data_IF_024650866386
#
_entry.id   IF_024650866386
#
_cell.length_a   1.000
_cell.length_b   1.000
_cell.length_c   1.000
_cell.angle_alpha   90.00
_cell.angle_beta   90.00
_cell.angle_gamma   90.00
#
_symmetry.space_group_name_H-M   'P 1'
#
loop_
_entity.id
_entity.type
_entity.pdbx_description
1 polymer ?
#
# COMPACT_ATOMS: atom_id res chain seq x y z
N UNK A 1 33.61 -24.47 -4.98
CA UNK A 1 32.55 -24.02 -4.68
C UNK A 1 31.17 -24.33 -5.90
N UNK A 2 29.88 -25.17 -4.69
CA UNK A 2 29.15 -25.79 -5.17
C UNK A 2 27.60 -24.64 -5.88
N UNK A 3 28.35 -23.57 -5.26
CA UNK A 3 27.27 -22.07 -5.98
C UNK A 3 28.35 -21.10 -6.72
N UNK A 4 27.22 -20.76 -7.79
CA UNK A 4 27.82 -19.56 -7.98
C UNK A 4 26.77 -18.46 -8.16
N UNK A 5 27.24 -17.17 -7.83
CA UNK A 5 26.37 -15.85 -7.86
C UNK A 5 26.22 -14.94 -8.94
N UNK A 6 25.78 -14.77 -10.20
CA UNK A 6 26.07 -13.39 -10.36
C UNK A 6 24.71 -12.69 -10.37
N UNK A 7 25.14 -11.76 -10.58
CA UNK A 7 24.42 -9.87 -9.92
C UNK A 7 23.85 -9.42 -11.73
N UNK A 8 23.57 -9.72 -12.25
CA UNK A 8 22.89 -9.68 -13.52
C UNK A 8 21.21 -9.89 -13.22
N UNK A 9 20.68 -8.17 -14.34
CA UNK A 9 19.59 -8.77 -14.64
C UNK A 9 19.06 -10.19 -15.77
N UNK A 10 18.12 -10.82 -15.31
CA UNK A 10 17.88 -12.00 -16.28
C UNK A 10 16.79 -11.59 -16.82
N UNK A 11 16.69 -11.62 -17.84
CA UNK A 11 15.73 -10.84 -19.06
C UNK A 11 14.27 -11.41 -19.52
N UNK A 12 15.19 -12.41 -20.16
CA UNK A 12 14.44 -13.64 -20.74
C UNK A 12 14.88 -14.95 -20.34
N UNK A 13 14.29 -16.16 -20.91
CA UNK A 13 14.69 -17.66 -20.67
C UNK A 13 16.19 -18.02 -21.43
N UNK A 14 16.32 -17.18 -22.38
CA UNK A 14 17.01 -17.50 -23.24
C UNK A 14 18.37 -17.78 -23.11
N UNK A 15 18.68 -16.87 -21.83
CA UNK A 15 20.12 -17.54 -21.29
C UNK A 15 20.18 -18.63 -20.70
N UNK A 16 19.52 -19.51 -21.02
CA UNK A 16 19.55 -21.20 -19.70
C UNK A 16 19.57 -22.45 -21.39
N UNK A 17 20.52 -22.75 -20.79
CA UNK A 17 19.99 -24.37 -21.69
C UNK A 17 18.83 -25.28 -21.66
N UNK A 18 18.37 -25.98 -22.58
CA UNK A 18 16.97 -26.92 -21.92
C UNK A 18 17.50 -27.71 -20.88
N UNK A 19 18.50 -27.82 -20.74
CA UNK A 19 18.91 -29.25 -19.68
C UNK A 19 19.04 -28.11 -18.63
N UNK A 20 18.59 -27.07 -18.32
CA UNK A 20 18.64 -26.43 -17.01
C UNK A 20 17.20 -26.60 -16.32
N UNK A 21 17.42 -27.08 -15.03
CA UNK A 21 16.41 -26.41 -14.20
C UNK A 21 16.44 -25.38 -13.81
N UNK A 22 15.06 -24.47 -13.86
CA UNK A 22 15.13 -23.43 -13.29
C UNK A 22 13.90 -23.04 -12.41
N UNK A 23 14.40 -22.25 -11.55
CA UNK A 23 13.66 -21.51 -10.29
C UNK A 23 13.22 -20.72 -10.54
N UNK A 24 12.21 -19.85 -10.65
CA UNK A 24 11.72 -18.36 -10.69
C UNK A 24 11.27 -18.17 -9.04
N UNK A 25 11.86 -17.03 -8.58
CA UNK A 25 11.66 -17.00 -7.01
C UNK A 25 11.43 -15.40 -7.03
N UNK A 26 11.62 -14.79 -7.87
CA UNK A 26 11.72 -13.10 -8.18
C UNK A 26 10.96 -12.41 -7.53
N UNK A 27 9.74 -13.07 -6.37
CA UNK A 27 8.55 -12.28 -5.73
C UNK A 27 7.76 -11.35 -6.80
N UNK A 28 7.19 -10.22 -6.08
CA UNK A 28 6.13 -9.38 -6.78
C UNK A 28 6.28 -8.20 -7.55
N UNK A 29 8.05 -8.10 -6.77
CA UNK A 29 8.40 -7.08 -7.64
C UNK A 29 9.09 -7.61 -8.94
N UNK A 30 8.89 -8.41 -9.86
CA UNK A 30 9.75 -8.88 -10.75
C UNK A 30 9.76 -7.70 -11.88
N UNK A 31 11.33 -7.81 -12.53
CA UNK A 31 11.62 -6.41 -13.23
C UNK A 31 10.30 -6.80 -14.43
N UNK A 32 10.34 -5.59 -15.35
CA UNK A 32 9.74 -5.55 -16.35
C UNK A 32 10.08 -6.64 -17.72
N UNK A 33 11.66 -6.76 -17.71
CA UNK A 33 11.75 -7.54 -18.72
C UNK A 33 11.26 -8.96 -18.71
N UNK A 34 11.59 -9.32 -17.15
CA UNK A 34 11.25 -10.62 -16.66
C UNK A 34 9.89 -10.99 -17.16
N UNK A 35 8.97 -9.92 -16.06
CA UNK A 35 7.68 -10.39 -16.30
C UNK A 35 7.05 -10.29 -17.12
N UNK A 36 7.17 -9.38 -18.63
CA UNK A 36 6.78 -9.70 -20.12
C UNK A 36 7.30 -10.89 -20.75
N UNK A 37 8.52 -11.87 -20.09
CA UNK A 37 8.94 -12.54 -20.54
C UNK A 37 8.05 -13.61 -20.63
N UNK A 38 7.90 -13.86 -19.20
CA UNK A 38 7.00 -14.56 -18.31
C UNK A 38 5.24 -14.50 -18.96
N UNK A 39 4.84 -13.32 -19.12
CA UNK A 39 3.53 -13.36 -19.79
C UNK A 39 3.52 -13.67 -21.34
N UNK A 40 4.44 -13.68 -22.38
CA UNK A 40 4.61 -14.24 -23.49
C UNK A 40 4.66 -15.63 -23.28
N UNK A 41 4.96 -16.11 -22.27
CA UNK A 41 5.28 -17.71 -22.18
C UNK A 41 3.51 -18.47 -21.94
N UNK A 42 3.40 -17.40 -20.66
CA UNK A 42 1.87 -18.07 -20.66
C UNK A 42 0.41 -17.46 -20.89
N UNK A 43 0.57 -16.87 -22.32
CA UNK A 43 -0.47 -16.60 -22.99
C UNK A 43 -1.61 -15.71 -22.02
N UNK A 44 -1.13 -14.97 -20.77
CA UNK A 44 -2.12 -14.30 -19.56
C UNK A 44 -1.60 -13.18 -19.86
N UNK A 45 -2.78 -12.43 -20.28
CA UNK A 45 -2.78 -10.67 -19.89
C UNK A 45 -2.86 -10.47 -18.75
N UNK A 46 -2.12 -9.97 -18.52
CA UNK A 46 -1.92 -8.89 -17.15
C UNK A 46 -2.50 -9.79 -15.99
N UNK A 47 -1.23 -10.08 -15.27
CA UNK A 47 -1.04 -10.91 -14.07
C UNK A 47 -0.21 -10.09 -12.74
N UNK A 48 -0.94 -8.70 -12.90
CA UNK A 48 -0.59 -7.57 -12.06
C UNK A 48 -1.36 -6.86 -11.69
N UNK A 49 -1.20 -6.37 -10.27
CA UNK A 49 -1.90 -5.36 -9.73
C UNK A 49 -1.60 -4.82 -8.97
N UNK A 50 -2.00 -3.10 -8.51
CA UNK A 50 -1.37 -2.09 -8.12
C UNK A 50 -1.69 -2.25 -6.24
N UNK A 51 -0.24 -1.95 -5.63
CA UNK A 51 -0.26 -2.26 -4.44
C UNK A 51 0.16 -0.81 -3.64
N UNK A 52 -0.65 0.01 -3.11
CA UNK A 52 -0.53 1.23 -2.75
C UNK A 52 0.12 1.03 -0.97
N UNK A 53 1.01 1.65 -0.45
CA UNK A 53 1.91 1.81 1.03
C UNK A 53 1.13 2.83 1.29
N UNK A 54 0.65 2.73 3.08
CA UNK A 54 0.29 3.63 3.41
C UNK A 54 2.00 4.39 4.06
N UNK A 55 1.77 5.81 4.55
CA UNK A 55 3.02 6.73 5.10
C UNK A 55 3.36 6.04 6.55
N UNK A 56 4.36 6.21 7.31
CA UNK A 56 4.57 5.93 8.30
C UNK A 56 4.82 7.06 8.99
N UNK A 57 4.67 7.31 10.61
CA UNK A 57 5.07 8.58 11.49
C UNK A 57 5.72 8.26 12.12
N UNK A 58 7.07 9.03 12.98
CA UNK A 58 7.77 8.66 13.99
C UNK A 58 6.78 9.43 15.16
N UNK A 59 6.17 8.70 16.14
CA UNK A 59 5.37 9.11 17.29
C UNK A 59 5.62 10.43 18.42
N UNK A 60 7.31 10.70 18.13
CA UNK A 60 7.97 12.16 19.20
C UNK A 60 7.53 12.99 17.96
N UNK A 61 6.88 12.91 17.14
CA UNK A 61 6.50 14.37 15.99
C UNK A 61 4.92 14.29 15.79
N UNK A 62 4.15 13.74 16.45
CA UNK A 62 2.66 13.89 16.69
C UNK A 62 2.42 14.70 17.91
N UNK A 63 1.67 15.66 17.25
CA UNK A 63 0.97 16.57 18.56
C UNK A 63 -0.14 15.75 19.20
N UNK A 64 0.06 15.19 20.22
CA UNK A 64 -0.58 14.21 21.26
C UNK A 64 -1.69 15.72 21.73
N UNK A 65 -1.56 16.87 22.06
CA UNK A 65 -2.84 17.75 22.08
C UNK A 65 -4.11 17.75 21.16
N UNK A 66 -3.40 17.57 20.48
CA UNK A 66 -4.91 17.51 19.34
C UNK A 66 -4.88 16.06 18.77
N UNK A 67 -4.04 14.91 19.12
CA UNK A 67 -4.78 13.57 19.08
C UNK A 67 -5.01 13.21 20.13
N UNK A 68 -5.59 11.58 20.22
CA UNK A 68 -5.57 11.05 21.64
C UNK A 68 -5.15 9.61 21.23
N UNK A 69 -5.40 8.53 22.23
CA UNK A 69 -5.02 6.87 22.47
C UNK A 69 -6.52 6.43 22.59
N UNK A 70 -7.31 5.84 21.75
CA UNK A 70 -7.93 5.13 21.73
C UNK A 70 -8.21 4.05 20.61
N UNK A 71 -9.11 2.86 21.02
CA UNK A 71 -9.50 1.69 20.34
C UNK A 71 -10.87 1.98 19.82
N UNK A 72 -11.45 1.91 18.77
CA UNK A 72 -12.63 1.68 18.84
C UNK A 72 -13.44 0.69 19.31
N UNK A 73 -15.15 1.61 20.41
CA UNK A 73 -15.31 0.52 21.03
C UNK A 73 -14.86 0.41 22.38
N UNK A 74 -13.34 1.15 22.83
CA UNK A 74 -12.99 0.59 23.78
C UNK A 74 -12.55 -0.77 24.09
N UNK A 75 -12.19 -1.55 22.68
CA UNK A 75 -11.29 -2.70 22.39
C UNK A 75 -10.04 -2.79 22.96
N UNK A 76 -9.59 -3.66 23.83
CA UNK A 76 -8.23 -3.90 24.35
C UNK A 76 -7.61 -3.36 25.14
N UNK A 77 -6.28 -2.42 25.24
CA UNK A 77 -5.76 -1.44 26.14
C UNK A 77 -6.14 -0.42 25.93
N UNK A 78 -6.96 0.11 24.94
CA UNK A 78 -7.21 1.54 24.26
C UNK A 78 -5.73 2.35 23.92
N UNK A 79 -4.45 1.62 23.67
CA UNK A 79 -3.83 1.90 23.47
C UNK A 79 -3.01 1.85 21.59
N UNK A 80 -4.37 0.98 21.08
CA UNK A 80 -3.80 0.47 20.09
C UNK A 80 -3.86 1.22 18.50
N UNK A 81 -4.67 2.64 18.45
CA UNK A 81 -4.56 3.71 17.65
C UNK A 81 -4.05 5.24 18.62
N UNK A 82 -3.79 5.78 17.82
CA UNK A 82 -3.64 7.44 18.21
C UNK A 82 -4.61 7.74 17.18
N UNK A 83 -5.76 8.77 17.30
CA UNK A 83 -6.87 9.32 16.60
C UNK A 83 -6.47 10.75 16.11
N UNK A 84 -6.60 11.14 15.21
CA UNK A 84 -6.56 12.48 14.81
C UNK A 84 -7.84 13.41 14.27
N UNK A 85 -8.89 14.21 15.04
CA UNK A 85 -10.04 14.73 14.61
C UNK A 85 -10.04 15.23 13.71
N UNK A 86 -11.16 15.78 12.97
CA UNK A 86 -11.50 16.68 12.14
C UNK A 86 -12.82 17.14 12.20
N UNK A 87 -12.86 18.13 12.39
CA UNK A 87 -14.38 18.77 12.04
C UNK A 87 -14.73 19.24 10.66
N UNK A 88 -16.07 19.21 10.38
CA UNK A 88 -16.60 19.15 8.93
C UNK A 88 -15.64 20.21 8.20
N UNK A 89 -15.37 21.31 8.11
CA UNK A 89 -14.52 22.17 7.55
C UNK A 89 -13.57 21.41 7.13
N UNK A 90 -12.68 20.92 8.09
CA UNK A 90 -11.26 20.19 8.09
C UNK A 90 -11.25 19.37 7.03
N UNK A 91 -12.48 18.59 7.20
CA UNK A 91 -12.66 17.24 6.41
C UNK A 91 -12.71 17.53 5.27
N UNK A 92 -13.86 17.97 4.42
CA UNK A 92 -13.84 18.70 3.17
C UNK A 92 -12.89 19.25 2.61
N UNK A 93 -11.97 19.97 3.14
CA UNK A 93 -10.44 20.77 3.02
C UNK A 93 -10.01 19.98 2.47
N UNK A 94 -9.54 19.02 3.58
CA UNK A 94 -8.39 17.71 3.23
C UNK A 94 -9.18 17.02 2.47
N UNK A 95 -10.24 16.59 2.10
CA UNK A 95 -10.85 15.89 0.63
C UNK A 95 -10.69 16.23 -0.54
N UNK A 96 -10.99 18.08 -0.54
CA UNK A 96 -10.53 18.87 -1.80
C UNK A 96 -9.19 18.43 -2.18
N UNK A 97 -8.34 18.66 -1.38
CA UNK A 97 -6.75 18.71 -1.66
C UNK A 97 -6.06 17.22 -1.86
N UNK A 98 -6.73 16.40 -0.87
CA UNK A 98 -6.28 15.12 -1.43
C UNK A 98 -6.76 14.94 -3.15
N UNK A 99 -7.91 15.17 -3.55
CA UNK A 99 -8.00 14.73 -4.97
C UNK A 99 -7.51 15.82 -5.94
N UNK A 100 -6.74 17.20 -5.63
CA UNK A 100 -6.51 17.71 -6.32
C UNK A 100 -4.89 17.83 -5.89
N UNK A 101 -4.47 17.04 -5.37
CA UNK A 101 -3.36 16.88 -5.05
C UNK A 101 -2.37 16.18 -6.44
N UNK A 102 -1.05 16.44 -6.52
CA UNK A 102 -0.17 15.57 -8.03
C UNK A 102 -0.16 13.87 -7.71
N UNK A 103 -0.04 13.54 -8.23
CA UNK A 103 -0.35 11.58 -8.30
C UNK A 103 0.72 11.33 -9.25
N UNK A 104 1.26 10.44 -8.50
CA UNK A 104 2.61 9.60 -9.48
C UNK A 104 1.73 9.46 -10.77
N UNK A 105 2.49 9.64 -12.36
CA UNK A 105 1.98 9.24 -13.40
C UNK A 105 2.51 7.75 -13.91
N UNK A 106 1.04 7.03 -14.09
CA UNK A 106 1.30 5.81 -14.52
C UNK A 106 1.77 5.67 -16.04
N UNK A 107 3.00 4.93 -16.46
CA UNK A 107 3.32 4.34 -17.58
C UNK A 107 2.09 3.93 -18.57
N UNK A 108 2.27 3.74 -19.49
CA UNK A 108 1.58 3.92 -20.77
C UNK A 108 0.44 2.15 -20.88
N UNK A 109 1.61 1.71 -20.28
CA UNK A 109 1.24 -0.15 -20.08
C UNK A 109 1.06 -0.32 -18.23
N UNK A 110 1.15 0.69 -17.61
CA UNK A 110 0.41 0.64 -16.54
C UNK A 110 -1.10 1.10 -16.08
N UNK A 111 -1.83 1.74 -17.42
CA UNK A 111 -3.30 2.67 -17.18
C UNK A 111 -4.57 1.68 -16.77
N UNK A 112 -3.80 0.37 -17.45
CA UNK A 112 -4.64 -0.60 -17.43
C UNK A 112 -4.84 -1.56 -16.07
N UNK A 113 -3.68 -1.55 -15.11
CA UNK A 113 -3.64 -2.16 -14.02
C UNK A 113 -4.45 -2.10 -12.90
N UNK A 114 -5.62 -3.01 -12.66
CA UNK A 114 -6.21 -2.47 -11.70
C UNK A 114 -5.73 -2.65 -10.20
N UNK A 115 -6.49 -1.58 -9.49
CA UNK A 115 -5.46 -2.05 -7.83
C UNK A 115 -6.13 -2.90 -7.07
N UNK A 116 -5.30 -3.52 -6.44
CA UNK A 116 -5.88 -4.15 -5.28
C UNK A 116 -7.00 -3.85 -4.51
N UNK A 117 -8.38 -3.97 -4.41
CA UNK A 117 -9.21 -3.86 -3.26
C UNK A 117 -8.93 -3.52 -2.23
N UNK A 118 -8.03 -4.02 -1.36
CA UNK A 118 -7.48 -4.29 -0.01
C UNK A 118 -6.46 -3.06 0.09
N UNK A 119 -5.86 -2.32 -1.14
CA UNK A 119 -5.37 -1.62 -0.76
C UNK A 119 -5.14 -0.09 -1.76
N UNK A 120 -6.32 -0.06 -2.07
CA UNK A 120 -7.01 1.44 -2.84
C UNK A 120 -5.96 2.52 -2.11
N UNK A 121 -5.59 3.38 -3.54
CA UNK A 121 -5.09 4.73 -2.84
C UNK A 121 -6.20 5.24 -2.16
N UNK A 122 -6.11 6.11 -1.18
CA UNK A 122 -7.01 7.01 -0.56
C UNK A 122 -7.95 8.09 -1.21
N UNK A 123 -6.77 8.74 -2.44
CA UNK A 123 -7.60 9.43 -3.45
C UNK A 123 -8.88 9.00 -4.22
N UNK A 124 -8.10 7.52 -4.34
CA UNK A 124 -9.25 7.18 -5.88
C UNK A 124 -10.56 6.67 -4.97
N UNK A 125 -10.70 6.31 -3.67
CA UNK A 125 -11.86 5.84 -3.10
C UNK A 125 -12.66 7.72 -2.74
N UNK A 126 -11.62 8.56 -2.35
CA UNK A 126 -12.11 10.16 -2.39
C UNK A 126 -13.00 10.71 -3.73
N UNK A 127 -12.71 10.11 -4.88
CA UNK A 127 -12.98 10.68 -6.08
C UNK A 127 -14.40 9.76 -6.70
N UNK A 128 -14.85 8.93 -5.59
CA UNK A 128 -16.07 7.94 -5.95
C UNK A 128 -16.94 8.78 -4.85
N UNK A 129 -16.36 9.86 -3.84
CA UNK A 129 -17.62 10.72 -3.67
C UNK A 129 -17.04 11.22 -2.26
N UNK A 130 -17.44 12.79 -1.92
CA UNK A 130 -16.79 13.82 -0.91
C UNK A 130 -16.91 13.07 0.20
N UNK A 131 -18.38 12.32 0.46
CA UNK A 131 -18.28 11.16 2.21
C UNK A 131 -17.66 10.13 1.91
N UNK A 132 -17.35 9.56 1.06
CA UNK A 132 -16.76 8.25 0.97
C UNK A 132 -15.93 7.60 2.03
N UNK A 133 -15.17 8.78 2.34
CA UNK A 133 -13.60 8.37 3.41
C UNK A 133 -14.59 8.67 4.91
N UNK A 134 -15.55 9.56 5.26
CA UNK A 134 -16.03 9.59 6.34
C UNK A 134 -16.80 8.12 6.82
N UNK A 135 -17.31 7.27 5.71
CA UNK A 135 -17.79 5.98 5.74
C UNK A 135 -16.56 4.97 5.86
N UNK A 136 -16.13 5.31 5.37
CA UNK A 136 -14.72 4.36 5.22
C UNK A 136 -13.67 4.41 6.85
N UNK A 137 -12.29 4.77 5.27
CA UNK A 137 -11.25 4.88 6.80
C UNK A 137 -10.96 6.06 7.63
N UNK A 138 -11.58 6.93 7.51
CA UNK A 138 -12.44 8.14 8.55
C UNK A 138 -13.40 8.06 9.23
N UNK A 139 -14.21 7.39 9.21
CA UNK A 139 -15.53 7.37 10.14
C UNK A 139 -14.89 7.26 11.43
N UNK A 140 -16.22 8.18 12.10
CA UNK A 140 -15.62 8.90 13.42
C UNK A 140 -16.24 7.78 14.73
N UNK A 141 -17.25 6.81 14.00
CA UNK A 141 -17.90 5.72 15.18
C UNK A 141 -17.46 5.03 16.18
N UNK A 142 -17.34 4.70 17.70
CA UNK A 142 -16.75 4.02 17.92
C UNK A 142 -15.91 4.74 18.82
N UNK A 143 -15.63 6.63 18.95
CA UNK A 143 -14.14 7.03 18.87
C UNK A 143 -15.06 8.33 19.68
N UNK A 144 -14.18 8.69 21.37
CA UNK A 144 -14.57 9.80 22.25
C UNK A 144 -13.51 10.49 21.59
N UNK A 145 -13.58 11.72 21.69
CA UNK A 145 -12.24 12.75 21.89
C UNK A 145 -12.01 13.14 23.23
N UNK A 146 -11.14 12.45 23.76
CA UNK A 146 -10.81 12.36 25.70
C UNK A 146 -10.33 14.21 25.48
N UNK A 147 -9.70 14.67 24.29
CA UNK A 147 -9.26 16.31 24.41
C UNK A 147 -10.52 16.85 24.47
N UNK A 148 -11.59 16.53 23.91
CA UNK A 148 -12.84 17.57 23.25
C UNK A 148 -14.02 16.16 23.68
N UNK A 149 -14.34 16.02 24.98
CA UNK A 149 -15.92 14.95 25.08
C UNK A 149 -16.93 15.59 24.41
N UNK A 150 -16.76 17.25 24.34
CA UNK A 150 -17.81 17.53 24.49
C UNK A 150 -18.66 17.73 23.00
N UNK A 151 -17.63 17.64 21.96
CA UNK A 151 -17.19 17.80 20.67
C UNK A 151 -17.54 16.61 19.84
N UNK A 152 -18.69 15.59 19.20
CA UNK A 152 -18.23 14.75 18.41
C UNK A 152 -17.38 15.00 17.59
N UNK A 153 -16.15 14.74 16.57
CA UNK A 153 -15.53 15.00 15.39
C UNK A 153 -16.13 14.58 14.22
N UNK A 154 -16.24 15.00 13.23
CA UNK A 154 -16.79 14.59 12.07
C UNK A 154 -16.38 13.71 11.26
N UNK A 155 -15.27 13.61 11.27
CA UNK A 155 -14.40 12.54 10.92
C UNK A 155 -13.07 12.33 11.37
N UNK A 156 -12.66 10.86 11.82
CA UNK A 156 -11.40 11.04 12.39
C UNK A 156 -10.49 9.88 11.51
N UNK A 157 -8.82 10.57 11.68
CA UNK A 157 -7.66 9.62 11.17
C UNK A 157 -6.86 8.47 11.89
N UNK A 158 -6.76 7.49 11.94
CA UNK A 158 -6.53 6.54 12.92
C UNK A 158 -5.18 6.16 12.14
N UNK A 159 -3.70 6.37 13.63
CA UNK A 159 -2.90 5.61 13.15
C UNK A 159 -2.24 4.88 13.83
N UNK A 160 -2.11 3.25 13.60
CA UNK A 160 -2.00 2.00 13.78
C UNK A 160 -0.16 2.18 14.62
N UNK A 161 0.01 1.42 15.56
CA UNK A 161 1.83 1.25 15.76
C UNK A 161 1.88 -0.07 14.88
N UNK A 162 3.10 0.31 14.30
CA UNK A 162 3.74 -0.59 13.00
C UNK A 162 5.03 -1.13 13.51
N UNK A 163 5.63 -0.93 14.48
CA UNK A 163 6.59 -1.71 15.64
C UNK A 163 6.39 -1.77 16.95
N UNK A 164 6.94 -3.10 17.51
CA UNK A 164 6.99 -3.24 18.93
C UNK A 164 7.26 -2.52 19.91
N UNK A 165 8.39 -1.78 19.79
CA UNK A 165 8.65 0.03 20.49
C UNK A 165 7.77 1.00 20.54
N UNK A 166 6.55 0.97 19.47
CA UNK A 166 5.76 2.52 19.38
C UNK A 166 6.47 3.52 19.33
N UNK A 167 7.57 3.85 17.92
CA UNK A 167 8.17 4.38 17.84
C UNK A 167 7.73 4.91 16.38
N UNK A 168 6.84 4.34 15.86
CA UNK A 168 6.10 4.23 14.35
C UNK A 168 4.91 3.85 14.57
N UNK A 169 4.33 4.96 13.44
CA UNK A 169 2.91 4.70 13.46
C UNK A 169 2.46 4.83 12.01
N UNK A 170 1.39 3.98 11.66
CA UNK A 170 1.01 3.81 10.18
C UNK A 170 -0.19 4.23 9.77
N UNK A 171 -0.61 5.25 9.03
CA UNK A 171 -1.92 5.93 8.61
C UNK A 171 -2.63 5.03 7.93
N UNK A 172 -3.49 4.70 9.23
CA UNK A 172 -4.52 3.12 8.43
C UNK A 172 -5.59 4.15 7.34
N UNK A 173 -5.46 2.86 6.42
CA UNK A 173 -6.53 3.11 5.34
C UNK A 173 -5.77 4.15 4.11
N UNK A 174 -4.68 4.98 4.17
CA UNK A 174 -4.49 5.98 3.82
C UNK A 174 -3.15 5.47 2.75
N UNK A 175 -3.16 4.05 2.07
CA UNK A 175 -2.26 4.20 1.21
C UNK A 175 -2.44 5.36 0.03
N UNK A 176 -1.63 5.19 -1.00
CA UNK A 176 -1.53 6.45 -1.94
C UNK A 176 -1.05 6.19 -2.97
N UNK A 177 -0.86 7.01 -3.74
CA UNK A 177 -0.36 7.26 -5.83
C UNK A 177 -0.08 8.48 -5.13
N UNK A 178 -0.04 9.58 -4.10
CA UNK A 178 0.49 11.15 -4.33
C UNK A 178 1.83 10.78 -4.48
N UNK A 179 2.40 12.42 -4.80
CA UNK A 179 3.77 12.08 -5.15
C UNK A 179 4.25 12.62 -4.10
N UNK A 180 6.04 12.89 -3.40
CA UNK A 180 6.39 12.46 -2.02
C UNK A 180 5.89 14.18 -1.84
N UNK A 181 6.40 14.73 -2.06
CA UNK A 181 5.87 16.28 -2.11
C UNK A 181 4.43 16.50 -1.31
N UNK A 182 3.43 15.88 -2.78
CA UNK A 182 2.15 16.11 -2.43
C UNK A 182 1.38 15.43 -0.61
N UNK A 183 2.03 14.32 -0.46
CA UNK A 183 2.06 14.01 0.31
C UNK A 183 2.26 14.12 1.44
N UNK A 184 3.56 15.18 2.18
CA UNK A 184 3.89 16.09 2.48
C UNK A 184 3.26 16.97 2.93
N UNK A 185 2.38 18.01 1.76
CA UNK A 185 1.32 19.04 1.88
C UNK A 185 -0.24 18.86 2.26
N UNK A 186 -0.18 17.78 2.35
CA UNK A 186 -2.08 16.80 2.36
C UNK A 186 -1.82 16.47 3.71
N UNK A 187 -0.79 15.53 4.41
CA UNK A 187 -1.05 14.63 5.44
C UNK A 187 -0.37 15.84 6.58
N UNK A 188 0.39 16.88 6.28
CA UNK A 188 1.01 17.92 7.47
C UNK A 188 -0.49 18.96 7.68
N UNK A 189 -1.68 18.99 7.24
CA UNK A 189 -2.74 19.89 7.70
C UNK A 189 -3.76 18.61 8.27
N UNK A 190 -3.59 17.65 8.75
CA UNK A 190 -4.27 16.56 9.80
C UNK A 190 -3.75 17.01 11.11
N UNK A 191 -4.88 17.70 12.21
CA UNK A 191 -4.52 17.91 13.38
C UNK A 191 -3.86 16.84 13.98
N UNK A 192 -2.68 17.54 14.80
CA UNK A 192 -2.11 16.84 15.49
C UNK A 192 -0.79 15.99 14.71
N UNK A 193 -0.71 16.38 13.28
CA UNK A 193 0.33 15.81 12.33
C UNK A 193 0.96 16.98 10.93
N UNK A 194 0.61 18.27 11.81
CA UNK A 194 1.52 19.62 11.28
C UNK A 194 2.84 19.51 11.21
N UNK A 195 3.80 18.77 11.85
CA UNK A 195 5.22 18.53 11.95
C UNK A 195 5.59 17.44 11.95
N UNK A 196 4.90 16.57 11.71
CA UNK A 196 4.96 15.14 11.66
C UNK A 196 6.46 14.94 10.62
N UNK A 197 7.23 14.13 11.25
CA UNK A 197 8.14 13.53 10.43
C UNK A 197 7.90 12.09 10.21
N UNK A 198 8.02 11.80 8.87
CA UNK A 198 7.44 10.70 8.01
C UNK A 198 8.60 9.95 7.72
N UNK A 199 8.88 8.49 8.77
CA UNK A 199 9.86 7.63 8.84
C UNK A 199 9.86 6.78 7.23
N UNK A 200 8.74 6.92 6.93
CA UNK A 200 8.42 6.31 5.29
C UNK A 200 7.43 6.78 4.73
N UNK A 201 7.28 8.04 3.55
CA UNK A 201 6.25 8.14 3.04
C UNK A 201 5.45 6.87 2.07
N UNK A 202 4.07 7.48 1.70
CA UNK A 202 3.74 6.33 0.94
C UNK A 202 3.90 6.47 -0.19
N UNK A 203 3.40 4.64 -0.92
CA UNK A 203 4.09 4.54 -2.54
C UNK A 203 3.38 3.38 -3.69
N UNK A 204 3.28 3.30 -4.34
CA UNK A 204 2.90 2.45 -5.12
C UNK A 204 2.96 1.44 -6.03
N UNK A 205 3.03 0.19 -5.95
CA UNK A 205 3.99 -1.10 -6.56
C UNK A 205 3.62 -1.66 -7.21
N UNK A 206 3.37 -1.91 -8.05
CA UNK A 206 3.26 -2.61 -9.75
C UNK A 206 4.01 -4.22 -9.26
N UNK A 207 2.99 -4.93 -8.50
CA UNK A 207 3.06 -6.09 -8.32
C UNK A 207 2.47 -7.23 -9.14
N UNK A 208 3.73 -7.97 -10.00
CA UNK A 208 3.51 -9.08 -10.42
C UNK A 208 3.14 -10.55 -10.23
N UNK A 209 2.03 -11.20 -10.36
CA UNK A 209 2.10 -13.24 -10.00
C UNK A 209 1.43 -13.81 -11.20
N UNK A 210 1.49 -15.04 -11.01
CA UNK A 210 0.86 -15.89 -12.43
C UNK A 210 -0.05 -16.77 -11.56
N UNK A 211 -0.98 -16.95 -12.36
CA UNK A 211 -2.26 -17.48 -12.31
C UNK A 211 -1.85 -18.89 -12.14
N UNK A 212 -1.20 -19.27 -11.09
CA UNK A 212 -0.88 -20.82 -10.67
C UNK A 212 -1.59 -21.87 -10.68
N UNK A 213 -3.05 -21.86 -10.72
CA UNK A 213 -4.20 -22.94 -10.95
C UNK A 213 -4.02 -23.35 -12.28
N UNK A 214 -4.12 -21.95 -13.25
CA UNK A 214 -4.08 -22.15 -14.73
C UNK A 214 -2.80 -22.47 -15.18
N UNK A 215 -1.71 -22.51 -14.94
CA UNK A 215 -0.50 -22.52 -15.48
C UNK A 215 0.58 -23.42 -15.24
N UNK A 216 0.25 -24.08 -13.66
CA UNK A 216 1.33 -24.58 -13.13
C UNK A 216 0.77 -26.22 -13.03
N UNK A 217 1.49 -27.21 -12.94
CA UNK A 217 1.23 -28.59 -12.25
C UNK A 217 1.53 -28.80 -10.78
N UNK A 218 0.82 -30.01 -10.22
CA UNK A 218 1.10 -29.95 -8.71
C UNK A 218 1.82 -29.69 -7.94
N UNK A 219 3.14 -30.02 -8.65
CA UNK A 219 4.85 -30.60 -8.25
C UNK A 219 5.28 -28.89 -8.54
N UNK A 220 4.50 -27.74 -8.92
CA UNK A 220 5.37 -26.20 -9.20
C UNK A 220 5.62 -25.91 -11.00
N UNK A 221 6.22 -26.75 -11.09
CA UNK A 221 6.32 -26.49 -12.61
C UNK A 221 5.26 -26.14 -13.36
N UNK A 222 6.40 -25.64 -14.55
CA UNK A 222 5.77 -24.42 -15.91
C UNK A 222 4.87 -26.28 -16.65
N UNK A 223 3.46 -26.01 -16.85
CA UNK A 223 2.74 -27.23 -17.83
C UNK A 223 3.34 -27.55 -18.96
N UNK A 224 3.84 -26.31 -19.94
CA UNK A 224 4.50 -26.09 -21.31
C UNK A 224 6.20 -27.07 -21.16
N UNK A 225 6.77 -26.41 -19.95
CA UNK A 225 8.13 -26.39 -19.83
C UNK A 225 8.26 -26.93 -18.46
N UNK A 226 8.43 -28.64 -18.45
CA UNK A 226 8.57 -29.07 -17.14
C UNK A 226 10.06 -29.15 -16.52
N UNK A 227 11.12 -28.31 -16.79
CA UNK A 227 12.39 -27.82 -16.28
C UNK A 227 11.98 -26.46 -15.50
N UNK A 228 11.01 -25.69 -15.80
CA UNK A 228 10.74 -24.80 -15.02
C UNK A 228 9.49 -24.52 -13.88
N UNK A 229 10.15 -24.36 -13.05
CA UNK A 229 9.53 -24.19 -11.60
C UNK A 229 9.19 -22.67 -11.13
N UNK A 230 8.36 -22.28 -10.01
CA UNK A 230 7.82 -21.21 -9.84
C UNK A 230 7.85 -21.26 -8.18
N UNK A 231 8.31 -20.26 -7.03
CA UNK A 231 7.79 -20.42 -6.22
C UNK A 231 7.63 -19.38 -5.62
N UNK A 232 7.42 -18.84 -4.30
CA UNK A 232 7.03 -17.86 -3.95
C UNK A 232 6.05 -16.60 -4.22
N UNK A 233 5.95 -15.16 -3.55
CA UNK A 233 4.91 -14.31 -3.72
C UNK A 233 4.75 -14.36 -5.35
N UNK A 234 5.11 -14.95 -6.05
CA UNK A 234 5.00 -15.07 -7.82
C UNK A 234 3.68 -15.87 -8.17
N UNK A 235 3.78 -16.73 -7.32
CA UNK A 235 2.88 -17.90 -7.33
C UNK A 235 1.52 -17.67 -6.55
#
# INVERSE_FOLDING_TARGET
NLITISREEVKDFSCFSSENIILISTGPLTSESLANEIISHTGQNSLAFFDAIAPIIYFDSIDMSKAWFQSRYDKGDGKDYINCPLNKEQYFNFVEQLIKSTKIEFKEWEKNTPYFEGCMPIEVMAERGVETLRHGPMKPFGLTNSNDPKNKPYAVIQLRQDNSLGSLWNIVGFQTKMSYKAQKEVFHKIPGLFDANFARLGGLHRNTFINSPKILQKDLSYKKYSKIFFAGQIT
#
